data_IF_839917201804
#
_entry.id   IF_839917201804
#
_cell.length_a   1.000
_cell.length_b   1.000
_cell.length_c   1.000
_cell.angle_alpha   90.00
_cell.angle_beta   90.00
_cell.angle_gamma   90.00
#
_symmetry.space_group_name_H-M   'P 1'
#
loop_
_entity.id
_entity.type
_entity.pdbx_description
1 polymer ?
#
# COMPACT_ATOMS: atom_id res chain seq x y z
N UNK A 1 14.33 -12.31 1.04
CA UNK A 1 13.34 -13.89 0.36
C UNK A 1 11.85 -13.30 1.35
N UNK A 2 11.06 -12.97 0.35
CA UNK A 2 10.03 -12.47 0.88
C UNK A 2 8.82 -13.38 -0.28
N UNK A 3 7.63 -14.20 0.60
CA UNK A 3 7.02 -15.70 -0.07
C UNK A 3 5.51 -14.23 0.05
N UNK A 4 5.09 -13.98 -1.21
CA UNK A 4 3.98 -13.15 -1.32
C UNK A 4 3.33 -13.61 -0.30
N UNK A 5 2.70 -12.39 -0.37
CA UNK A 5 1.97 -12.75 1.07
C UNK A 5 0.10 -13.40 0.74
N UNK A 6 -0.04 -14.43 1.42
CA UNK A 6 -1.35 -15.43 1.28
C UNK A 6 -2.54 -14.57 1.12
N UNK A 7 -3.76 -14.64 0.49
CA UNK A 7 -4.66 -14.03 0.94
C UNK A 7 -6.18 -13.88 1.81
N UNK A 8 -6.07 -12.59 1.79
CA UNK A 8 -6.09 -12.50 3.31
C UNK A 8 -5.57 -12.33 4.68
N UNK A 9 -4.49 -12.27 4.39
CA UNK A 9 -3.43 -12.20 5.21
C UNK A 9 -3.55 -10.25 5.46
N UNK A 10 -3.34 -10.63 7.65
CA UNK A 10 -3.51 -8.70 7.93
C UNK A 10 -2.05 -8.41 7.28
N UNK A 11 -2.28 -7.34 6.52
CA UNK A 11 -0.38 -6.21 5.94
C UNK A 11 -1.47 -5.16 6.15
N UNK A 12 -0.29 -4.10 6.73
CA UNK A 12 -0.40 -2.87 6.59
C UNK A 12 0.72 -2.17 5.80
N UNK A 13 0.50 -0.74 5.83
CA UNK A 13 1.49 -0.36 4.98
C UNK A 13 1.78 1.13 5.34
N UNK A 14 3.05 1.47 5.18
CA UNK A 14 3.48 2.67 6.28
C UNK A 14 4.12 3.54 4.66
N UNK A 15 2.83 4.98 4.65
CA UNK A 15 2.98 5.96 3.21
C UNK A 15 4.31 6.63 3.75
N UNK A 16 4.78 6.87 4.89
CA UNK A 16 5.57 7.84 5.80
C UNK A 16 6.10 7.99 6.74
N UNK A 17 7.33 8.02 7.07
CA UNK A 17 8.20 7.65 7.76
C UNK A 17 7.72 7.85 9.23
N UNK A 18 7.03 8.78 9.34
CA UNK A 18 6.27 9.36 10.52
C UNK A 18 5.07 8.80 11.35
N UNK A 19 4.57 8.18 9.87
CA UNK A 19 3.05 7.51 10.52
C UNK A 19 3.14 6.83 10.62
N UNK A 20 1.96 6.10 11.29
CA UNK A 20 1.70 4.66 11.94
C UNK A 20 1.41 3.91 10.89
N UNK A 21 1.48 2.25 10.94
CA UNK A 21 1.29 1.91 9.70
C UNK A 21 -0.58 1.68 9.54
N UNK A 22 -0.97 1.54 8.53
CA UNK A 22 -2.41 1.09 8.03
C UNK A 22 -2.60 0.01 7.66
N UNK A 23 -3.53 -0.07 7.98
CA UNK A 23 -4.23 -1.84 7.56
C UNK A 23 -4.47 -1.23 5.93
N UNK A 24 -4.01 -2.36 5.02
CA UNK A 24 -4.54 -2.45 3.57
C UNK A 24 -4.65 -3.93 3.34
N UNK A 25 -4.52 -3.78 1.68
CA UNK A 25 -4.61 -5.17 1.14
C UNK A 25 -4.18 -4.75 0.19
N UNK A 26 -3.13 -5.98 -1.09
CA UNK A 26 -2.66 -5.78 -2.32
C UNK A 26 -2.92 -6.57 -3.13
N UNK A 27 -3.16 -6.44 -4.43
CA UNK A 27 -3.53 -7.04 -5.55
C UNK A 27 -2.82 -7.10 -6.52
N UNK A 28 -2.51 -7.92 -7.15
CA UNK A 28 -1.44 -7.71 -8.46
C UNK A 28 -2.38 -6.39 -9.46
N UNK A 29 -1.68 -5.71 -9.87
CA UNK A 29 -2.22 -5.29 -11.22
C UNK A 29 -1.71 -5.82 -12.35
N UNK A 30 -0.97 -4.49 -13.29
CA UNK A 30 -0.11 -4.93 -15.01
C UNK A 30 0.80 -4.70 -14.84
N UNK A 31 1.89 -5.07 -15.37
CA UNK A 31 3.11 -5.23 -15.84
C UNK A 31 3.88 -4.88 -14.57
N UNK A 32 4.39 -5.54 -13.73
CA UNK A 32 4.83 -6.02 -12.45
C UNK A 32 4.29 -4.79 -11.34
N UNK A 33 3.28 -4.17 -11.59
CA UNK A 33 2.70 -3.22 -10.82
C UNK A 33 1.47 -3.76 -9.47
N UNK A 34 1.62 -3.16 -8.79
CA UNK A 34 0.61 -3.72 -7.70
C UNK A 34 -0.54 -2.59 -6.93
N UNK A 35 -1.55 -2.56 -6.93
CA UNK A 35 -2.53 -1.61 -6.42
C UNK A 35 -2.37 -2.08 -5.13
N UNK A 36 -2.65 -0.90 -4.39
CA UNK A 36 -2.96 -1.13 -2.76
C UNK A 36 -4.44 -0.47 -2.31
N UNK A 37 -5.11 -1.18 -1.64
CA UNK A 37 -6.10 -0.37 -1.01
C UNK A 37 -6.15 -0.22 0.44
N UNK A 38 -6.21 0.62 0.70
CA UNK A 38 -6.54 0.67 2.29
C UNK A 38 -8.15 0.75 3.13
N UNK A 39 -7.86 0.15 4.10
CA UNK A 39 -8.98 0.04 4.85
C UNK A 39 -9.35 1.32 5.29
N UNK A 40 -8.87 2.47 6.33
CA UNK A 40 -9.05 3.73 6.32
C UNK A 40 -8.40 4.54 5.77
N UNK A 41 -9.21 5.85 5.71
CA UNK A 41 -8.27 7.09 4.97
C UNK A 41 -6.70 7.37 5.12
N UNK A 42 -6.45 7.54 3.81
CA UNK A 42 -4.53 7.93 4.07
C UNK A 42 -4.70 9.32 3.33
N UNK A 43 -3.74 9.85 4.66
CA UNK A 43 -3.95 11.91 4.40
C UNK A 43 -3.07 12.12 2.94
N UNK A 44 -3.40 12.43 1.94
CA UNK A 44 -2.43 12.84 0.74
C UNK A 44 -1.35 12.36 0.28
N UNK A 45 -1.57 10.81 0.16
CA UNK A 45 -0.21 10.05 -0.33
C UNK A 45 -0.10 10.66 -1.77
N UNK A 46 1.46 10.60 -2.51
CA UNK A 46 1.74 11.68 -3.34
C UNK A 46 2.88 10.68 -4.05
N UNK A 47 2.86 11.03 -5.35
CA UNK A 47 3.58 10.39 -6.09
C UNK A 47 4.78 10.22 -6.13
N UNK A 48 5.62 9.18 -6.11
CA UNK A 48 7.13 9.47 -6.08
C UNK A 48 7.37 9.22 -4.93
N UNK A 49 6.50 9.31 -3.39
CA UNK A 49 7.09 8.55 -2.56
C UNK A 49 7.04 7.31 -2.60
N UNK A 50 7.68 6.87 -1.41
CA UNK A 50 7.88 5.27 -1.59
C UNK A 50 7.04 4.86 -0.01
N UNK A 51 6.14 3.83 -0.22
CA UNK A 51 5.68 3.42 0.79
C UNK A 51 6.31 1.36 1.17
N UNK A 52 6.05 1.40 2.47
CA UNK A 52 6.69 -0.11 2.89
C UNK A 52 5.66 -0.97 3.36
N UNK A 53 5.87 -2.41 3.12
CA UNK A 53 4.72 -3.23 3.07
C UNK A 53 5.12 -4.21 4.61
N UNK A 54 3.89 -4.53 5.23
CA UNK A 54 4.59 -5.18 6.31
C UNK A 54 3.28 -6.53 6.60
N UNK A 55 3.71 -7.36 7.22
CA UNK A 55 2.99 -8.49 7.55
C UNK A 55 3.41 -8.55 9.23
N UNK A 56 2.53 -7.95 10.63
CA UNK A 56 3.58 -7.49 11.41
C UNK A 56 4.53 -7.14 11.62
N UNK A 57 5.34 -7.46 12.03
CA UNK A 57 6.88 -6.71 11.92
C UNK A 57 7.77 -7.24 11.36
N UNK A 58 7.33 -8.27 10.41
CA UNK A 58 7.67 -8.85 8.82
C UNK A 58 7.94 -7.50 7.58
N UNK A 59 9.03 -7.28 7.32
CA UNK A 59 8.96 -5.76 6.17
C UNK A 59 9.28 -6.92 4.66
N UNK A 60 7.97 -6.92 3.97
CA UNK A 60 8.15 -7.58 2.67
C UNK A 60 8.34 -6.70 1.63
N UNK A 61 9.10 -5.57 1.68
CA UNK A 61 9.21 -4.57 0.58
C UNK A 61 8.70 -3.01 0.43
N UNK A 62 8.95 -2.57 -0.67
CA UNK A 62 8.24 -1.18 -0.51
C UNK A 62 7.93 -0.98 -2.47
N UNK A 63 7.32 0.13 -2.26
CA UNK A 63 7.39 0.47 -4.00
C UNK A 63 7.60 1.81 -4.08
N UNK A 64 7.45 2.96 -4.92
CA UNK A 64 7.41 3.96 -5.34
C UNK A 64 5.84 4.18 -5.92
N UNK A 65 5.34 5.01 -5.27
CA UNK A 65 3.90 5.41 -5.44
C UNK A 65 3.86 6.21 -7.05
N UNK A 66 3.36 5.82 -8.28
CA UNK A 66 3.12 5.49 -9.59
C UNK A 66 1.42 6.68 -9.21
N UNK A 67 0.70 6.21 -9.00
CA UNK A 67 -0.84 6.92 -8.76
C UNK A 67 -1.64 6.60 -7.55
N UNK A 68 -2.26 7.60 -7.69
CA UNK A 68 -3.52 7.96 -6.22
C UNK A 68 -4.63 8.30 -6.89
N UNK A 69 -5.66 7.17 -6.64
CA UNK A 69 -6.85 7.35 -6.84
C UNK A 69 -7.40 7.69 -5.81
N UNK A 70 -8.94 8.88 -6.16
CA UNK A 70 -9.38 9.36 -4.50
C UNK A 70 -11.02 7.89 -5.30
N UNK A 71 -10.95 7.25 -4.38
CA UNK A 71 -11.73 6.35 -4.06
C UNK A 71 -13.83 6.82 -4.28
N UNK A 72 -14.71 6.34 -4.55
CA UNK A 72 -16.05 6.78 -4.72
C UNK A 72 -16.43 7.12 -3.18
N UNK A 73 -15.74 6.93 -2.42
CA UNK A 73 -15.79 7.60 -1.29
C UNK A 73 -14.92 8.10 -0.92
N UNK A 74 -14.71 9.38 -0.66
CA UNK A 74 -13.86 10.46 -0.75
C UNK A 74 -12.56 10.36 0.66
N UNK A 75 -12.36 9.60 0.99
CA UNK A 75 -11.44 9.43 1.76
C UNK A 75 -10.38 8.68 1.74
N UNK A 76 -10.92 7.16 1.21
CA UNK A 76 -9.77 6.33 0.94
C UNK A 76 -8.92 6.08 -0.41
N UNK A 77 -7.65 6.32 -0.34
CA UNK A 77 -7.07 6.52 -1.53
C UNK A 77 -6.48 4.95 -1.97
N UNK A 78 -6.60 4.62 -3.02
CA UNK A 78 -6.55 3.62 -4.01
C UNK A 78 -4.83 3.89 -4.63
N UNK A 79 -3.74 2.76 -4.45
CA UNK A 79 -2.30 3.18 -5.03
C UNK A 79 -2.15 2.40 -5.72
N UNK A 80 -1.21 2.41 -6.75
CA UNK A 80 -0.45 1.98 -7.56
C UNK A 80 0.47 2.14 -7.48
N UNK A 81 1.78 1.12 -7.54
CA UNK A 81 3.02 0.67 -6.88
C UNK A 81 3.69 -0.09 -7.98
N UNK A 82 5.24 0.57 -8.29
CA UNK A 82 6.35 -0.15 -8.85
C UNK A 82 7.25 -0.69 -8.39
#
# INVERSE_FOLDING_TARGET
SGAPPTAGQPLTAKIRYRMADAACRIEPADSGRWRMTFTAPQWAPTPGQYLVLYSGEACLGGGAIERTYAGASVRTPDLVIT
#
